data_IF_944457065261
#
_entry.id   IF_944457065261
#
_cell.length_a   1.000
_cell.length_b   1.000
_cell.length_c   1.000
_cell.angle_alpha   90.00
_cell.angle_beta   90.00
_cell.angle_gamma   90.00
#
_symmetry.space_group_name_H-M   'P 1'
#
loop_
_entity.id
_entity.type
_entity.pdbx_description
1 polymer ?
#
# COMPACT_ATOMS: atom_id res chain seq x y z
N UNK A 1 5.77 17.32 -7.54
CA UNK A 1 5.12 16.45 -6.80
C UNK A 1 6.38 15.44 -6.95
N UNK A 2 6.06 14.97 -5.54
CA UNK A 2 7.51 13.47 -5.11
C UNK A 2 5.89 12.21 -4.67
N UNK A 3 6.85 11.14 -5.33
CA UNK A 3 5.75 10.05 -4.96
C UNK A 3 6.97 8.72 -4.50
N UNK A 4 6.94 7.88 -3.73
CA UNK A 4 7.76 6.70 -3.68
C UNK A 4 7.84 5.60 -3.83
N UNK A 5 9.26 5.13 -4.79
CA UNK A 5 8.94 4.44 -5.55
C UNK A 5 9.94 2.71 -5.08
N UNK A 6 9.72 1.68 -5.10
CA UNK A 6 10.75 0.12 -4.40
C UNK A 6 10.95 -0.39 -6.07
N UNK A 7 11.91 -0.17 -6.28
CA UNK A 7 12.72 -1.69 -7.74
C UNK A 7 12.67 -2.42 -7.48
N UNK A 8 11.54 -3.47 -8.50
CA UNK A 8 11.68 -4.99 -8.04
C UNK A 8 12.97 -5.90 -9.20
N UNK A 9 13.54 -5.19 -9.41
CA UNK A 9 14.86 -5.74 -9.96
C UNK A 9 15.98 -5.67 -9.75
N UNK A 10 15.62 -5.28 -8.26
CA UNK A 10 16.86 -5.47 -6.94
C UNK A 10 16.30 -6.15 -5.97
N UNK A 11 17.48 -6.59 -4.82
CA UNK A 11 16.52 -7.09 -3.89
C UNK A 11 16.13 -6.01 -2.83
N UNK A 12 15.28 -6.47 -2.54
CA UNK A 12 14.65 -5.37 -1.67
C UNK A 12 14.92 -5.61 -0.18
N UNK A 13 15.81 -4.30 0.51
CA UNK A 13 16.52 -4.46 1.93
C UNK A 13 15.29 -3.51 3.05
N UNK A 14 15.02 -4.51 3.90
CA UNK A 14 14.26 -3.84 4.92
C UNK A 14 14.87 -3.68 5.91
N UNK A 15 14.65 -2.22 6.22
CA UNK A 15 15.53 -2.07 7.59
C UNK A 15 15.48 -2.84 8.64
N UNK A 16 16.39 -2.89 9.63
CA UNK A 16 16.32 -3.65 10.89
C UNK A 16 14.93 -3.22 11.69
N UNK A 17 14.37 -2.61 11.82
CA UNK A 17 12.96 -2.33 12.72
C UNK A 17 11.64 -2.88 11.79
N UNK A 18 12.08 -2.97 10.10
CA UNK A 18 10.88 -3.45 9.05
C UNK A 18 11.08 -4.94 9.48
N UNK A 19 11.96 -5.67 9.66
CA UNK A 19 12.27 -6.93 9.92
C UNK A 19 11.44 -7.21 11.48
N UNK A 20 11.81 -6.56 12.67
CA UNK A 20 11.01 -6.82 13.86
C UNK A 20 9.79 -6.92 14.01
N UNK A 21 9.11 -5.27 13.15
CA UNK A 21 7.83 -5.43 13.20
C UNK A 21 7.02 -6.66 12.52
N UNK A 22 7.78 -7.10 11.33
CA UNK A 22 7.19 -8.52 10.65
C UNK A 22 7.25 -9.66 11.50
N UNK A 23 8.47 -10.01 12.17
CA UNK A 23 8.50 -10.54 13.55
C UNK A 23 7.37 -11.03 14.26
N UNK A 24 7.21 -9.28 14.77
CA UNK A 24 6.17 -8.97 16.11
C UNK A 24 4.60 -9.35 15.51
N UNK A 25 4.23 -8.98 13.64
CA UNK A 25 3.17 -9.06 13.58
C UNK A 25 2.84 -10.78 13.60
N UNK A 26 3.52 -11.75 13.30
CA UNK A 26 3.77 -13.36 13.05
C UNK A 26 3.55 -13.96 14.23
N UNK A 27 4.25 -13.33 15.20
CA UNK A 27 3.85 -14.11 16.76
C UNK A 27 2.77 -13.26 17.01
N UNK A 28 2.07 -11.91 17.00
CA UNK A 28 1.01 -11.73 17.43
C UNK A 28 -0.60 -12.74 16.12
N UNK A 29 0.05 -13.27 15.44
CA UNK A 29 -1.35 -14.38 15.04
C UNK A 29 -1.43 -14.00 13.40
N UNK A 30 -0.75 -12.71 13.00
CA UNK A 30 -1.51 -12.53 12.04
C UNK A 30 -1.14 -12.65 10.68
N UNK A 31 -1.66 -12.64 9.40
CA UNK A 31 -1.60 -13.69 8.41
C UNK A 31 -2.06 -12.16 7.10
N UNK A 32 -1.56 -12.66 6.45
CA UNK A 32 -1.94 -11.81 4.69
C UNK A 32 -2.77 -13.19 3.66
N UNK A 33 -3.86 -12.62 3.70
CA UNK A 33 -4.79 -12.82 2.33
C UNK A 33 -4.27 -11.98 1.08
N UNK A 34 -4.24 -12.51 -0.18
CA UNK A 34 -3.79 -12.01 -1.34
C UNK A 34 -5.08 -12.46 -1.89
N UNK A 35 -5.58 -11.48 -2.99
CA UNK A 35 -6.59 -11.25 -3.60
C UNK A 35 -8.00 -11.55 -2.56
N UNK A 36 -7.78 -10.71 -1.80
CA UNK A 36 -8.75 -10.67 -0.95
C UNK A 36 -10.48 -10.66 -1.37
N UNK A 37 -11.71 -11.33 -0.97
CA UNK A 37 -13.17 -10.36 -1.09
C UNK A 37 -13.22 -9.49 -0.21
N UNK A 38 -12.53 -9.43 0.54
CA UNK A 38 -13.28 -8.31 1.83
C UNK A 38 -13.21 -6.81 1.60
N UNK A 39 -13.17 -6.71 0.40
CA UNK A 39 -13.37 -5.50 -0.06
C UNK A 39 -14.51 -3.88 0.97
N UNK A 40 -15.58 -4.88 1.14
CA UNK A 40 -16.62 -3.87 1.95
C UNK A 40 -16.04 -4.14 3.66
N UNK A 41 -15.56 -4.92 4.21
CA UNK A 41 -14.22 -4.64 5.41
C UNK A 41 -13.29 -3.58 5.14
N UNK A 42 -12.69 -3.65 4.33
CA UNK A 42 -11.18 -3.02 3.57
C UNK A 42 -11.99 -1.43 3.66
N UNK A 43 -13.06 -1.11 2.32
CA UNK A 43 -13.47 -0.06 2.19
C UNK A 43 -13.63 0.81 3.83
N UNK A 44 -14.40 0.18 4.61
CA UNK A 44 -14.90 0.85 6.36
C UNK A 44 -13.70 1.06 6.99
N UNK A 45 -12.54 0.19 6.72
CA UNK A 45 -11.33 0.39 7.82
C UNK A 45 -10.49 1.61 7.10
N UNK A 46 -10.69 1.45 5.58
CA UNK A 46 -9.98 3.62 4.98
C UNK A 46 -10.68 3.99 5.06
N UNK A 47 -12.48 4.28 5.41
CA UNK A 47 -13.15 5.13 5.72
C UNK A 47 -13.05 5.88 7.01
N UNK A 48 -12.96 5.18 7.60
CA UNK A 48 -12.99 5.16 9.47
C UNK A 48 -11.43 5.64 9.62
N UNK A 49 -10.35 5.46 9.01
CA UNK A 49 -8.55 5.65 9.51
C UNK A 49 -8.33 6.95 8.56
N UNK A 50 -9.68 7.10 7.44
CA UNK A 50 -9.21 9.03 6.69
C UNK A 50 -10.08 9.76 7.54
N UNK A 51 -10.79 9.55 8.05
CA UNK A 51 -12.04 10.03 8.87
C UNK A 51 -11.35 10.30 10.21
N UNK A 52 -10.72 9.65 10.91
CA UNK A 52 -9.94 9.60 12.46
C UNK A 52 -8.39 10.81 12.08
N UNK A 53 -7.85 10.14 11.16
CA UNK A 53 -6.86 10.83 10.98
C UNK A 53 -6.68 12.11 10.23
N UNK A 54 -7.33 12.31 9.49
CA UNK A 54 -6.96 12.86 8.17
C UNK A 54 -8.15 14.11 8.69
N UNK A 55 -9.68 13.86 8.46
CA UNK A 55 -10.84 14.28 8.62
C UNK A 55 -11.20 14.39 6.84
N UNK A 56 -10.64 13.60 6.16
CA UNK A 56 -10.85 12.93 4.98
C UNK A 56 -12.23 11.77 4.69
N UNK A 57 -12.30 12.11 3.01
CA UNK A 57 -13.27 10.64 2.90
C UNK A 57 -12.26 9.89 1.51
N UNK A 58 -12.48 8.60 1.35
CA UNK A 58 -12.19 7.98 0.59
C UNK A 58 -12.60 8.79 -0.86
N UNK A 59 -11.94 8.99 -2.07
CA UNK A 59 -11.63 9.57 -3.15
C UNK A 59 -12.91 8.98 -4.09
N UNK A 60 -12.91 7.20 -3.74
CA UNK A 60 -13.88 6.42 -4.35
C UNK A 60 -14.99 6.04 -3.62
N UNK A 61 -16.14 5.91 -4.06
CA UNK A 61 -17.20 5.69 -2.82
C UNK A 61 -16.64 4.08 -3.04
N UNK A 62 -17.60 3.00 -2.14
CA UNK A 62 -17.74 1.59 -2.04
C UNK A 62 -17.94 1.28 -3.45
N UNK A 63 -19.25 1.79 -4.55
CA UNK A 63 -19.65 1.26 -5.32
C UNK A 63 -19.01 1.51 -6.38
N UNK A 64 -18.28 2.52 -6.36
CA UNK A 64 -17.22 2.87 -7.11
C UNK A 64 -16.02 1.61 -7.70
N UNK A 65 -15.34 1.54 -6.51
CA UNK A 65 -14.23 0.41 -6.09
C UNK A 65 -14.90 -0.99 -6.45
N UNK A 66 -16.18 -1.18 -6.32
CA UNK A 66 -16.76 -2.56 -6.50
C UNK A 66 -16.65 -2.54 -8.36
N UNK A 67 -17.55 -1.71 -8.64
CA UNK A 67 -17.66 -1.34 -9.87
C UNK A 67 -16.14 -1.55 -10.85
N UNK A 68 -15.22 -0.55 -10.39
CA UNK A 68 -13.78 -1.00 -10.93
C UNK A 68 -13.06 -2.19 -10.66
N UNK A 69 -13.49 -2.77 -9.39
CA UNK A 69 -12.44 -4.31 -9.91
C UNK A 69 -13.60 -5.61 -10.26
N UNK A 70 -14.57 -5.36 -10.25
CA UNK A 70 -15.54 -5.99 -11.42
C UNK A 70 -15.41 -5.87 -12.76
N UNK A 71 -14.94 -4.51 -13.02
CA UNK A 71 -14.66 -4.27 -14.60
C UNK A 71 -13.43 -4.80 -14.84
N UNK A 72 -12.43 -4.64 -14.01
CA UNK A 72 -10.69 -4.77 -14.37
C UNK A 72 -10.33 -5.76 -13.10
N UNK A 73 -10.96 -6.75 -13.11
CA UNK A 73 -10.36 -8.20 -11.93
C UNK A 73 -8.69 -8.80 -12.42
N UNK A 74 -7.99 -8.02 -13.48
CA UNK A 74 -6.53 -8.59 -13.52
C UNK A 74 -5.81 -7.07 -13.18
N UNK A 75 -6.34 -6.04 -13.13
CA UNK A 75 -5.68 -4.72 -12.68
C UNK A 75 -6.00 -4.07 -11.24
N UNK A 76 -6.77 -4.77 -10.96
CA UNK A 76 -7.19 -4.24 -9.63
C UNK A 76 -6.89 -5.55 -8.48
N UNK A 77 -6.36 -5.72 -7.93
CA UNK A 77 -6.10 -6.56 -6.40
C UNK A 77 -6.67 -5.81 -4.69
N UNK A 78 -6.96 -6.59 -3.78
CA UNK A 78 -7.32 -6.02 -2.83
C UNK A 78 -6.67 -7.55 -1.94
N UNK A 79 -5.28 -7.15 -1.28
CA UNK A 79 -4.43 -8.27 -0.17
C UNK A 79 -4.90 -7.41 1.19
N UNK A 80 -5.34 -8.22 2.29
CA UNK A 80 -5.20 -7.44 3.63
C UNK A 80 -4.79 -8.49 4.39
N UNK A 81 -4.64 -8.20 5.79
CA UNK A 81 -3.78 -8.74 6.85
C UNK A 81 -5.22 -8.81 7.83
N UNK A 82 -5.46 -10.31 8.38
CA UNK A 82 -6.27 -10.45 9.04
C UNK A 82 -5.80 -11.04 10.21
N UNK A 83 -5.91 -11.30 11.73
CA UNK A 83 -5.95 -11.73 12.96
C UNK A 83 -6.01 -13.26 13.47
N UNK A 84 -5.57 -14.00 14.23
CA UNK A 84 -5.95 -15.21 14.81
C UNK A 84 -7.48 -15.40 14.58
N UNK A 85 -8.76 -14.59 14.57
CA UNK A 85 -9.65 -14.55 14.62
C UNK A 85 -10.68 -14.35 13.39
N UNK A 86 -9.86 -14.05 12.51
CA UNK A 86 -10.16 -13.67 10.82
C UNK A 86 -10.58 -11.88 11.15
N UNK A 87 -10.26 -10.62 11.87
CA UNK A 87 -10.70 -9.97 11.35
C UNK A 87 -9.80 -9.11 10.92
N UNK A 88 -10.10 -8.10 10.35
CA UNK A 88 -9.64 -7.46 9.33
C UNK A 88 -8.85 -6.36 10.04
N UNK A 89 -7.10 -6.32 10.10
CA UNK A 89 -6.36 -5.58 10.91
C UNK A 89 -5.58 -4.37 9.77
N UNK A 90 -5.78 -4.46 8.36
CA UNK A 90 -4.99 -3.66 7.25
C UNK A 90 -5.12 -4.31 6.33
N UNK A 91 -4.68 -3.59 5.24
CA UNK A 91 -4.79 -3.93 4.01
C UNK A 91 -4.21 -2.96 2.49
N UNK A 92 -4.06 -3.43 1.66
CA UNK A 92 -4.10 -2.42 0.85
C UNK A 92 -4.44 -2.54 -0.73
N UNK A 93 -5.28 -1.79 -1.35
CA UNK A 93 -5.93 -2.01 -2.88
C UNK A 93 -4.82 -1.40 -3.80
N UNK A 94 -4.70 -1.89 -4.91
CA UNK A 94 -3.39 -2.35 -5.62
C UNK A 94 -3.83 -2.19 -6.92
N UNK A 95 -3.36 -1.07 -7.89
CA UNK A 95 -4.00 -0.88 -9.08
C UNK A 95 -2.59 -1.32 -9.95
N UNK A 96 -2.88 -2.15 -11.13
CA UNK A 96 -1.83 -2.81 -11.73
C UNK A 96 -1.65 -2.52 -12.87
N UNK A 97 -0.21 -2.02 -13.55
CA UNK A 97 0.29 -2.02 -14.91
C UNK A 97 0.68 -2.80 -15.36
N UNK A 98 1.33 -2.37 -16.78
CA UNK A 98 2.43 -3.26 -17.34
C UNK A 98 3.83 -3.00 -16.71
N UNK A 99 4.23 -2.16 -16.09
CA UNK A 99 5.61 -1.81 -15.00
C UNK A 99 5.10 -1.44 -13.63
N UNK A 100 4.47 -0.60 -13.36
CA UNK A 100 4.11 -0.33 -11.85
C UNK A 100 2.72 -1.14 -11.52
N UNK A 101 2.99 -1.12 -10.02
CA UNK A 101 1.88 -1.35 -9.28
C UNK A 101 1.80 -0.48 -8.38
N UNK A 102 0.61 -0.17 -8.25
CA UNK A 102 0.43 1.57 -7.58
C UNK A 102 -0.47 1.07 -6.39
N UNK A 103 -0.10 1.38 -5.16
CA UNK A 103 -1.00 1.16 -4.17
C UNK A 103 -2.01 2.31 -3.95
N UNK A 104 -3.11 1.67 -4.35
CA UNK A 104 -4.12 2.79 -4.73
C UNK A 104 -4.30 3.77 -3.27
N UNK A 105 -4.44 2.66 -2.16
CA UNK A 105 -5.17 2.81 -0.86
C UNK A 105 -4.53 1.84 0.10
N UNK A 106 -4.47 2.55 1.13
CA UNK A 106 -3.55 2.14 2.31
C UNK A 106 -3.93 2.12 3.84
N UNK A 107 -4.91 0.97 4.33
CA UNK A 107 -5.34 1.56 5.89
C UNK A 107 -5.03 -0.22 6.69
N UNK A 108 -5.01 0.45 8.05
CA UNK A 108 -4.42 -0.46 9.60
C UNK A 108 -5.18 0.31 10.46
N UNK A 109 -5.65 -1.01 11.09
CA UNK A 109 -6.72 -0.53 12.40
C UNK A 109 -5.27 0.30 13.46
N UNK A 110 -5.72 0.33 14.51
CA UNK A 110 -4.98 0.62 15.62
C UNK A 110 -4.10 -0.43 16.40
N UNK A 111 -5.01 -1.40 16.47
CA UNK A 111 -4.02 -2.92 16.41
C UNK A 111 -3.35 -3.34 15.60
N UNK A 112 -3.69 -3.51 14.07
CA UNK A 112 -2.71 -3.66 13.38
C UNK A 112 -1.44 -2.75 12.73
N UNK A 113 -1.49 -1.48 13.40
CA UNK A 113 -0.20 -0.54 13.59
C UNK A 113 0.60 -0.64 14.90
N UNK A 114 -0.29 -1.03 15.85
CA UNK A 114 0.67 -1.21 17.06
C UNK A 114 1.19 -3.04 16.80
N UNK A 115 1.14 -3.93 15.93
CA UNK A 115 1.70 -5.26 16.00
C UNK A 115 2.55 -5.51 14.42
N UNK A 116 2.40 -4.05 13.78
CA UNK A 116 3.01 -4.03 12.24
C UNK A 116 2.14 -5.04 10.85
N UNK A 117 1.26 -5.00 11.16
CA UNK A 117 -0.01 -5.39 10.04
C UNK A 117 0.98 -5.07 8.59
N UNK A 118 0.96 -3.63 8.21
CA UNK A 118 1.46 -3.38 6.66
C UNK A 118 2.90 -3.60 6.72
N UNK A 119 3.73 -3.73 7.54
CA UNK A 119 5.43 -4.27 7.59
C UNK A 119 5.10 -6.20 7.23
N UNK A 120 3.94 -6.77 7.79
CA UNK A 120 4.31 -7.83 7.09
C UNK A 120 3.23 -8.18 6.22
N UNK A 121 2.27 -7.37 5.22
CA UNK A 121 1.60 -7.37 4.12
C UNK A 121 2.91 -7.16 3.05
N UNK A 122 3.63 -5.46 3.22
CA UNK A 122 4.02 -5.24 2.22
C UNK A 122 5.53 -6.13 2.24
N UNK A 123 5.94 -6.73 2.96
CA UNK A 123 7.08 -8.00 3.00
C UNK A 123 6.67 -9.20 2.43
N UNK A 124 5.71 -9.77 2.24
CA UNK A 124 4.69 -10.55 1.86
C UNK A 124 4.46 -10.19 0.15
N UNK A 125 4.03 -9.20 -0.08
CA UNK A 125 3.80 -8.80 -1.35
C UNK A 125 5.06 -8.53 -1.88
N UNK A 126 6.14 -8.07 -1.70
CA UNK A 126 7.20 -8.08 -2.49
C UNK A 126 8.42 -8.93 -2.75
N UNK A 127 8.17 -10.09 -1.67
CA UNK A 127 8.35 -11.72 -1.63
C UNK A 127 7.96 -12.39 -2.85
N UNK A 128 6.77 -12.01 -3.01
CA UNK A 128 5.80 -12.72 -4.42
C UNK A 128 5.90 -11.74 -5.73
N UNK A 129 6.11 -10.86 -5.66
CA UNK A 129 6.51 -9.84 -6.82
C UNK A 129 7.96 -10.12 -7.23
N UNK A 130 8.81 -10.92 -6.41
CA UNK A 130 10.44 -10.62 -6.53
C UNK A 130 10.13 -12.15 -7.29
N UNK A 131 9.55 -12.76 -6.63
CA UNK A 131 8.91 -14.00 -7.12
C UNK A 131 8.44 -14.43 -8.83
N UNK A 132 7.94 -13.75 -9.42
CA UNK A 132 7.52 -13.89 -10.44
C UNK A 132 9.10 -13.47 -11.72
N UNK A 133 8.85 -14.38 -12.65
CA UNK A 133 10.15 -14.26 -13.47
C UNK A 133 10.36 -12.73 -14.46
N UNK A 134 11.49 -12.70 -13.90
CA UNK A 134 12.10 -11.23 -14.79
C UNK A 134 11.49 -10.58 -15.69
N UNK A 135 11.01 -11.30 -17.01
CA UNK A 135 10.96 -11.22 -18.20
C UNK A 135 9.36 -10.51 -17.90
N UNK A 136 8.44 -10.63 -17.28
CA UNK A 136 6.82 -10.35 -17.02
C UNK A 136 6.83 -9.99 -15.47
N UNK A 137 7.54 -9.29 -14.94
CA UNK A 137 7.65 -8.82 -13.62
C UNK A 137 7.26 -7.43 -13.32
N UNK A 138 6.60 -6.85 -13.28
CA UNK A 138 6.60 -4.97 -12.85
C UNK A 138 7.66 -4.72 -12.39
N UNK A 139 8.11 -3.68 -12.90
CA UNK A 139 9.42 -2.39 -12.92
C UNK A 139 9.42 -2.07 -11.09
N UNK A 140 8.43 -2.04 -10.82
CA UNK A 140 8.32 -0.93 -9.49
C UNK A 140 6.59 -1.14 -9.04
N UNK A 141 6.70 -0.70 -7.24
CA UNK A 141 6.11 -0.77 -6.77
C UNK A 141 6.18 0.77 -6.38
N UNK A 142 4.97 1.23 -6.19
CA UNK A 142 4.74 2.93 -5.75
C UNK A 142 3.36 2.79 -4.96
N UNK A 143 4.47 3.13 -3.67
CA UNK A 143 3.90 3.81 -2.47
C UNK A 143 3.00 4.86 -2.66
N UNK A 144 2.56 5.76 -4.22
CA UNK A 144 1.60 6.86 -4.32
C UNK A 144 2.70 8.56 -3.23
N UNK A 145 2.09 9.19 -3.26
CA UNK A 145 2.25 10.92 -3.22
C UNK A 145 2.88 10.46 -1.46
N UNK A 146 3.62 11.74 -0.70
CA UNK A 146 4.00 11.92 0.60
C UNK A 146 3.75 13.05 0.51
N UNK A 147 3.05 14.40 -0.47
CA UNK A 147 2.89 15.49 -0.16
C UNK A 147 1.52 15.91 0.47
N UNK A 148 1.11 16.91 0.86
CA UNK A 148 -0.10 17.50 1.64
C UNK A 148 0.15 18.81 1.14
N UNK A 149 -0.90 19.53 1.29
CA UNK A 149 -1.63 20.89 1.19
C UNK A 149 -1.46 21.00 -0.35
N UNK A 150 -2.02 20.10 -1.17
CA UNK A 150 -2.42 20.07 -2.87
C UNK A 150 -1.40 20.05 -3.71
N UNK A 151 -0.03 18.99 -2.44
CA UNK A 151 1.65 18.98 -3.41
C UNK A 151 2.72 19.91 -2.56
N UNK A 152 2.37 20.81 -2.09
CA UNK A 152 2.95 21.81 -1.69
C UNK A 152 4.16 21.67 -0.21
N UNK A 153 3.23 20.61 0.48
CA UNK A 153 4.30 20.33 1.66
C UNK A 153 4.66 19.15 1.86
N UNK A 154 5.89 18.55 2.15
CA UNK A 154 6.38 17.09 1.79
C UNK A 154 6.27 17.05 3.52
N UNK A 155 5.75 15.39 3.81
CA UNK A 155 5.27 14.72 4.47
C UNK A 155 6.49 13.98 5.06
N UNK A 156 7.53 14.65 5.71
CA UNK A 156 9.10 13.87 5.90
C UNK A 156 8.67 12.19 6.61
N UNK A 157 7.57 12.15 7.35
CA UNK A 157 7.68 10.92 8.21
C UNK A 157 6.94 9.75 7.62
N UNK A 158 6.15 10.52 6.22
CA UNK A 158 5.60 9.33 5.13
C UNK A 158 6.96 9.00 4.38
N UNK A 159 7.37 9.87 3.85
CA UNK A 159 8.49 9.74 2.93
C UNK A 159 9.42 8.92 3.69
N UNK A 160 10.22 8.99 5.06
CA UNK A 160 11.03 7.59 5.87
C UNK A 160 10.21 6.81 6.17
N UNK A 161 9.11 6.39 6.30
CA UNK A 161 8.31 5.46 6.52
C UNK A 161 8.35 4.14 4.66
N UNK A 162 8.05 5.43 3.99
CA UNK A 162 7.59 4.44 2.60
C UNK A 162 9.19 4.08 2.10
N UNK A 163 10.60 4.89 1.83
CA UNK A 163 12.12 4.66 1.66
C UNK A 163 11.99 3.48 2.89
N UNK A 164 11.98 3.53 4.39
CA UNK A 164 12.42 2.08 5.30
C UNK A 164 11.82 0.73 4.60
N UNK A 165 10.69 0.73 3.83
CA UNK A 165 10.71 -0.33 3.11
C UNK A 165 11.51 -0.53 1.75
N UNK A 166 12.98 0.18 1.36
CA UNK A 166 13.74 -0.25 0.55
C UNK A 166 13.09 0.92 -0.70
N UNK A 167 12.18 1.81 -0.86
CA UNK A 167 11.93 2.88 -1.76
C UNK A 167 12.89 3.34 -1.83
N UNK A 168 12.54 4.74 -3.03
CA UNK A 168 12.93 5.82 -3.24
C UNK A 168 12.54 6.79 -3.78
N UNK A 169 12.57 8.24 -3.17
CA UNK A 169 11.92 9.37 -3.84
C UNK A 169 11.82 9.50 -5.56
N UNK A 170 10.81 9.17 -5.83
CA UNK A 170 10.95 10.36 -7.34
C UNK A 170 10.10 11.63 -7.28
N UNK A 171 10.95 12.42 -8.32
CA UNK A 171 9.89 14.04 -8.49
C UNK A 171 9.14 13.83 -10.12
N UNK A 172 8.07 14.63 -9.85
CA UNK A 172 7.27 14.63 -10.83
C UNK A 172 7.47 15.93 -11.06
N UNK A 173 7.35 16.53 -12.47
CA UNK A 173 7.53 18.29 -12.42
C UNK A 173 6.07 18.58 -12.99
N UNK A 174 5.52 19.37 -12.67
CA UNK A 174 4.26 19.75 -13.26
C UNK A 174 4.70 21.37 -14.10
N UNK A 175 4.42 20.83 -15.36
CA UNK A 175 4.24 21.96 -16.53
C UNK A 175 2.80 22.60 -16.64
N UNK A 176 3.12 24.07 -16.87
CA UNK A 176 2.18 24.77 -17.54
C UNK A 176 2.57 25.58 -18.61
N UNK A 177 1.54 25.25 -19.48
CA UNK A 177 1.49 25.68 -20.73
C UNK A 177 0.45 26.73 -21.13
N UNK A 178 0.61 27.92 -21.02
CA UNK A 178 -0.20 28.92 -21.17
C UNK A 178 -0.56 28.86 -23.49
N UNK A 179 -1.89 28.92 -23.68
CA UNK A 179 -2.02 28.35 -25.19
C UNK A 179 -2.88 29.90 -25.86
#
# INVERSE_FOLDING_TARGET
>A
YISTSVALDRKIELSTNRKRQIKKALQHGFSVKQNSDNLIPFWNLLADTLLERHNARPVHTYQELELLTTRFPRNISLHTVEDSQGNLVGGTLLFHTHRVIHAQYIATSPIGRKYGALDLLFSTLFDELQGIPYSVRPRFFDFGTSMENDGTVINKGLVAQKESFGGHTICYDKYIVQL
#
